data_IF_073008956203
#
_entry.id   IF_073008956203
#
_cell.length_a   1.000
_cell.length_b   1.000
_cell.length_c   1.000
_cell.angle_alpha   90.00
_cell.angle_beta   90.00
_cell.angle_gamma   90.00
#
_symmetry.space_group_name_H-M   'P 1'
#
loop_
_entity.id
_entity.type
_entity.pdbx_description
1 polymer ?
#
# COMPACT_ATOMS: atom_id res chain seq x y z
N UNK A 1 -10.92 22.69 -5.40
CA UNK A 1 -9.77 21.87 -5.86
C UNK A 1 -8.40 22.64 -6.20
N UNK A 2 -7.16 22.77 -5.32
CA UNK A 2 -6.36 23.76 -5.86
C UNK A 2 -5.73 23.18 -7.04
N UNK A 3 -5.41 23.60 -8.31
CA UNK A 3 -4.47 23.05 -9.38
C UNK A 3 -3.31 23.40 -8.83
N UNK A 4 -2.70 22.22 -9.18
CA UNK A 4 -1.28 21.66 -8.98
C UNK A 4 -1.00 22.88 -10.48
N UNK A 5 0.67 22.58 -10.15
CA UNK A 5 1.44 23.62 -10.91
C UNK A 5 1.93 21.96 -11.35
N UNK A 6 2.72 22.44 -13.01
CA UNK A 6 3.08 21.05 -13.91
C UNK A 6 4.01 19.94 -13.26
N UNK A 7 5.00 20.80 -12.81
CA UNK A 7 5.94 20.05 -11.80
C UNK A 7 5.40 19.41 -10.39
N UNK A 8 4.65 19.85 -9.74
CA UNK A 8 3.72 19.04 -9.06
C UNK A 8 3.16 18.16 -9.25
N UNK A 9 2.59 17.78 -10.15
CA UNK A 9 1.68 16.98 -11.36
C UNK A 9 2.66 15.64 -11.58
N UNK A 10 4.13 16.34 -12.05
CA UNK A 10 5.24 15.20 -12.28
C UNK A 10 5.61 14.70 -11.02
N UNK A 11 6.18 15.48 -9.60
CA UNK A 11 6.24 14.75 -8.69
C UNK A 11 5.02 13.60 -7.76
N UNK A 12 4.32 13.81 -8.47
CA UNK A 12 2.90 13.66 -7.54
C UNK A 12 3.08 12.06 -8.71
N UNK A 13 2.81 11.81 -10.09
CA UNK A 13 3.02 10.75 -11.13
C UNK A 13 4.32 10.09 -10.61
N UNK A 14 5.35 10.61 -10.12
CA UNK A 14 6.41 9.37 -9.92
C UNK A 14 6.54 9.41 -8.09
N UNK A 15 5.93 10.05 -7.50
CA UNK A 15 5.52 9.07 -6.33
C UNK A 15 4.47 8.02 -6.38
N UNK A 16 3.59 8.32 -7.46
CA UNK A 16 2.62 7.30 -8.02
C UNK A 16 3.44 6.05 -8.52
N UNK A 17 4.01 5.97 -9.52
CA UNK A 17 5.04 4.91 -9.76
C UNK A 17 5.59 4.33 -8.84
N UNK A 18 6.17 5.18 -7.67
CA UNK A 18 6.98 4.46 -6.72
C UNK A 18 6.69 3.58 -5.87
N UNK A 19 5.08 4.19 -5.68
CA UNK A 19 4.02 3.39 -4.68
C UNK A 19 3.39 1.95 -5.41
N UNK A 20 3.62 2.12 -6.55
CA UNK A 20 3.27 0.88 -7.44
C UNK A 20 4.44 -0.35 -7.37
N UNK A 21 5.31 0.19 -7.66
CA UNK A 21 6.80 -0.81 -7.45
C UNK A 21 6.64 -1.30 -5.77
N UNK A 22 6.39 -0.02 -5.08
CA UNK A 22 6.44 -0.81 -3.95
C UNK A 22 5.61 -1.31 -3.42
N UNK A 23 4.00 -1.53 -4.10
CA UNK A 23 2.74 -2.39 -3.90
C UNK A 23 3.71 -3.68 -4.33
N UNK A 24 3.78 -4.26 -5.66
CA UNK A 24 4.33 -5.35 -6.39
C UNK A 24 5.39 -5.70 -5.51
N UNK A 25 6.23 -4.87 -4.93
CA UNK A 25 7.34 -5.46 -4.49
C UNK A 25 6.93 -6.41 -2.90
N UNK A 26 5.95 -5.53 -2.18
CA UNK A 26 5.27 -6.36 -1.10
C UNK A 26 4.47 -7.41 -1.54
N UNK A 27 3.65 -6.98 -2.30
CA UNK A 27 2.90 -8.86 -2.78
C UNK A 27 3.49 -9.61 -3.41
N UNK A 28 4.58 -9.54 -3.64
CA UNK A 28 5.70 -10.76 -3.90
C UNK A 28 6.15 -11.46 -3.49
N UNK A 29 6.67 -10.32 -2.02
CA UNK A 29 7.27 -10.89 -1.20
C UNK A 29 6.23 -11.97 0.19
N UNK A 30 4.97 -10.73 0.04
CA UNK A 30 3.51 -11.53 0.79
C UNK A 30 3.57 -13.34 -0.18
N UNK A 31 3.59 -13.28 -1.44
CA UNK A 31 2.95 -14.54 -1.73
C UNK A 31 4.08 -15.59 -1.73
N UNK A 32 5.44 -15.01 -1.28
CA UNK A 32 6.57 -15.98 -1.04
C UNK A 32 6.30 -16.65 0.50
N UNK A 33 5.65 -16.05 1.06
CA UNK A 33 4.71 -16.27 2.29
C UNK A 33 4.33 -17.31 2.14
N UNK A 34 3.14 -17.49 1.72
CA UNK A 34 1.86 -18.34 1.51
C UNK A 34 2.42 -19.10 0.77
N UNK A 35 3.42 -20.00 -0.37
CA UNK A 35 3.72 -21.17 -0.54
C UNK A 35 4.75 -21.48 0.08
N UNK A 36 4.91 -21.14 1.62
CA UNK A 36 5.52 -21.95 2.29
C UNK A 36 5.80 -23.28 2.84
N UNK A 37 6.02 -24.26 2.93
CA UNK A 37 5.82 -25.31 3.51
C UNK A 37 5.67 -25.42 5.32
N UNK A 38 4.76 -25.44 5.94
CA UNK A 38 4.06 -25.13 7.46
C UNK A 38 5.15 -26.00 8.07
N UNK A 39 5.61 -27.34 7.47
CA UNK A 39 6.87 -27.97 8.31
C UNK A 39 8.21 -27.08 8.32
N UNK A 40 8.39 -26.51 7.04
CA UNK A 40 9.33 -25.86 6.76
C UNK A 40 9.62 -24.45 7.93
N UNK A 41 8.71 -23.78 8.09
CA UNK A 41 8.13 -22.85 8.17
C UNK A 41 8.68 -23.02 10.19
N UNK A 42 7.87 -24.26 10.77
CA UNK A 42 8.38 -24.83 12.45
C UNK A 42 9.79 -25.23 12.17
N UNK A 43 10.55 -25.85 11.37
CA UNK A 43 11.64 -26.22 11.66
C UNK A 43 12.70 -25.15 11.41
N UNK A 44 12.26 -23.99 10.76
CA UNK A 44 13.45 -22.76 10.70
C UNK A 44 13.22 -22.00 12.02
N UNK A 45 11.97 -21.99 12.19
CA UNK A 45 11.14 -20.98 13.61
C UNK A 45 11.77 -22.19 14.82
N UNK A 46 12.16 -23.07 14.98
CA UNK A 46 12.97 -23.73 16.12
C UNK A 46 14.14 -24.02 16.19
N UNK A 47 14.81 -24.11 15.03
CA UNK A 47 16.10 -23.53 14.93
C UNK A 47 16.45 -22.23 15.55
N UNK A 48 15.90 -20.83 14.68
CA UNK A 48 15.81 -19.92 15.20
C UNK A 48 15.79 -19.83 16.94
N UNK A 49 14.56 -20.21 17.21
CA UNK A 49 14.62 -20.20 18.87
C UNK A 49 15.78 -20.56 19.67
N UNK A 50 16.47 -22.13 19.30
CA UNK A 50 17.61 -22.24 20.05
C UNK A 50 18.81 -21.34 19.37
N UNK A 51 18.88 -20.53 18.39
CA UNK A 51 19.96 -20.20 17.87
C UNK A 51 19.60 -18.52 18.63
N UNK A 52 18.65 -18.11 19.30
CA UNK A 52 18.65 -16.87 19.60
C UNK A 52 18.44 -15.63 18.74
N UNK A 53 18.21 -15.32 17.50
CA UNK A 53 18.43 -14.66 16.31
C UNK A 53 16.97 -15.06 15.47
N UNK A 54 16.26 -14.36 15.32
CA UNK A 54 14.86 -14.20 14.57
C UNK A 54 15.38 -12.44 13.84
N UNK A 55 15.17 -13.57 12.78
CA UNK A 55 15.03 -12.55 11.15
C UNK A 55 14.25 -12.91 10.13
N UNK A 56 14.25 -12.08 9.54
CA UNK A 56 12.99 -12.40 8.30
C UNK A 56 13.17 -13.04 7.00
N UNK A 57 14.84 -12.74 6.81
CA UNK A 57 15.46 -13.30 6.15
C UNK A 57 15.33 -15.13 6.02
N UNK A 58 15.51 -15.85 7.45
CA UNK A 58 15.66 -16.64 7.68
C UNK A 58 13.91 -17.53 7.27
N UNK A 59 13.21 -16.84 6.80
CA UNK A 59 12.06 -17.08 6.46
C UNK A 59 11.60 -16.68 5.17
N UNK A 60 13.03 -16.37 4.05
CA UNK A 60 13.33 -15.90 2.96
C UNK A 60 12.35 -14.17 2.71
N UNK A 61 12.40 -13.59 3.51
CA UNK A 61 11.54 -12.32 3.74
C UNK A 61 12.33 -11.30 3.51
N UNK A 62 12.41 -10.23 3.10
CA UNK A 62 12.85 -9.15 3.12
C UNK A 62 12.88 -8.39 3.93
N UNK A 63 14.36 -8.07 5.24
CA UNK A 63 14.06 -7.08 6.05
C UNK A 63 13.45 -5.84 6.08
N UNK A 64 13.36 -5.19 5.42
CA UNK A 64 12.82 -4.37 4.92
C UNK A 64 11.25 -4.39 5.45
N UNK A 65 10.78 -5.56 4.75
CA UNK A 65 9.03 -5.81 4.50
C UNK A 65 7.94 -5.22 5.08
N UNK A 66 8.24 -5.13 6.66
CA UNK A 66 7.58 -4.21 7.38
C UNK A 66 7.86 -2.91 7.55
N UNK A 67 9.09 -2.12 7.41
CA UNK A 67 9.09 -0.70 6.57
C UNK A 67 8.33 -0.56 5.57
N UNK A 68 8.25 -1.11 4.48
CA UNK A 68 7.60 -1.24 3.50
C UNK A 68 6.12 -1.44 3.17
N UNK A 69 5.46 -2.31 3.74
CA UNK A 69 4.25 -1.79 4.10
C UNK A 69 3.69 -0.92 5.16
N UNK A 70 4.55 -0.45 6.24
CA UNK A 70 3.84 1.01 6.59
C UNK A 70 3.79 1.93 5.45
N UNK A 71 5.03 2.04 5.00
CA UNK A 71 4.79 3.19 3.82
C UNK A 71 4.01 3.32 2.96
N UNK A 72 3.23 1.78 2.17
CA UNK A 72 2.63 1.49 1.65
C UNK A 72 1.33 2.04 2.00
N UNK A 73 0.99 1.54 3.60
CA UNK A 73 -0.31 1.79 3.99
C UNK A 73 -0.90 3.40 4.39
N UNK A 74 0.68 4.04 4.96
CA UNK A 74 0.22 5.67 4.99
C UNK A 74 0.13 5.99 3.32
N UNK A 75 0.84 5.78 2.85
CA UNK A 75 0.28 6.09 0.96
C UNK A 75 -0.87 5.79 0.71
N UNK A 76 -1.50 4.65 0.77
CA UNK A 76 -2.87 4.14 0.72
C UNK A 76 -4.06 4.97 1.61
N UNK A 77 -3.31 5.27 2.86
CA UNK A 77 -4.44 6.15 3.26
C UNK A 77 -4.43 7.54 2.82
N UNK A 78 -3.58 8.40 2.55
CA UNK A 78 -3.44 9.39 1.64
C UNK A 78 -4.13 9.23 0.97
N UNK A 79 -4.04 8.37 -0.20
CA UNK A 79 -4.68 8.17 -1.51
C UNK A 79 -6.39 7.79 -1.54
N UNK A 80 -6.63 7.22 -0.31
CA UNK A 80 -8.06 7.07 -0.34
C UNK A 80 -8.74 7.90 0.72
N UNK A 81 -7.73 9.02 1.53
CA UNK A 81 -8.58 10.10 1.85
C UNK A 81 -8.96 10.81 0.39
N UNK A 82 -7.95 11.12 -0.44
CA UNK A 82 -7.98 12.18 -1.34
C UNK A 82 -9.36 11.85 -2.07
N UNK A 83 -9.50 10.64 -2.48
CA UNK A 83 -10.53 9.94 -3.19
C UNK A 83 -11.94 9.91 -2.66
N UNK A 84 -11.99 9.51 -1.59
CA UNK A 84 -13.13 10.14 -0.75
C UNK A 84 -14.12 11.46 -0.89
N UNK A 85 -12.94 12.31 -0.36
CA UNK A 85 -13.27 14.09 -0.74
C UNK A 85 -13.82 14.52 -2.13
N UNK A 86 -12.72 13.95 -3.39
CA UNK A 86 -13.31 13.91 -4.62
C UNK A 86 -14.62 13.41 -4.62
N UNK A 87 -14.95 12.30 -4.56
CA UNK A 87 -16.07 11.44 -4.49
C UNK A 87 -17.23 12.21 -3.89
N UNK A 88 -17.12 12.56 -2.85
CA UNK A 88 -18.18 13.50 -1.77
C UNK A 88 -18.16 14.79 -2.54
N UNK A 89 -17.31 15.56 -3.40
CA UNK A 89 -17.51 16.77 -3.71
C UNK A 89 -18.24 16.21 -5.22
N UNK A 90 -17.92 15.55 -6.13
CA UNK A 90 -19.04 14.77 -7.34
C UNK A 90 -20.42 14.35 -6.43
N UNK A 91 -20.86 13.94 -5.39
CA UNK A 91 -21.73 13.62 -5.23
C UNK A 91 -22.72 15.05 -4.48
N UNK A 92 -22.16 16.46 -4.37
CA UNK A 92 -22.65 17.20 -3.80
C UNK A 92 -22.98 18.22 -5.25
N UNK A 93 -22.07 18.21 -6.51
CA UNK A 93 -22.41 18.71 -7.39
C UNK A 93 -23.33 18.41 -8.11
N UNK A 94 -23.27 16.53 -8.19
CA UNK A 94 -24.53 16.15 -8.65
C UNK A 94 -26.11 16.46 -8.33
N UNK A 95 -25.73 16.00 -6.53
CA UNK A 95 -27.33 16.64 -6.01
C UNK A 95 -27.98 17.92 -6.58
N UNK A 96 -26.99 18.96 -6.76
CA UNK A 96 -27.29 20.05 -7.34
C UNK A 96 -28.04 20.19 -8.52
N UNK A 97 -27.14 19.48 -9.53
CA UNK A 97 -27.43 18.97 -10.76
C UNK A 97 -28.91 18.42 -11.08
N UNK A 98 -29.36 17.19 -10.28
CA UNK A 98 -30.26 16.88 -9.99
C UNK A 98 -31.63 17.60 -9.56
N UNK A 99 -31.40 18.20 -8.75
CA UNK A 99 -32.27 18.93 -7.82
C UNK A 99 -32.81 20.05 -8.85
N UNK A 100 -31.63 20.90 -9.63
CA UNK A 100 -32.81 21.73 -10.52
C UNK A 100 -33.04 20.54 -12.14
N UNK A 101 -33.07 19.74 -12.05
CA UNK A 101 -33.44 18.73 -12.82
C UNK A 101 -35.34 18.45 -12.85
N UNK A 102 -35.55 18.75 -11.51
CA UNK A 102 -36.85 18.14 -11.12
C UNK A 102 -37.74 18.87 -10.83
N UNK A 103 -37.11 20.44 -10.98
CA UNK A 103 -38.11 21.63 -11.33
C UNK A 103 -38.49 21.72 -12.68
#
# INVERSE_FOLDING_TARGET
>A
MKMLSLNECHQAIAALDAADKLNASVEKELSQFKDLDTNAIIKRASKMLMTGNFTLEAFGLNPALFTHIEQLTKLNNVAREKYRACVEANIEQLSDVEAVADE
#
